data_IF_745456089240
#
_entry.id   IF_745456089240
#
_cell.length_a   1.000
_cell.length_b   1.000
_cell.length_c   1.000
_cell.angle_alpha   90.00
_cell.angle_beta   90.00
_cell.angle_gamma   90.00
#
_symmetry.space_group_name_H-M   'P 1'
#
loop_
_entity.id
_entity.type
_entity.pdbx_description
1 polymer ?
#
# COMPACT_ATOMS: atom_id res chain seq x y z
N UNK A 1 20.03 -6.36 -1.72
CA UNK A 1 19.99 -7.07 -0.43
C UNK A 1 18.03 -7.43 -0.17
N UNK A 2 17.53 -8.70 -0.62
CA UNK A 2 16.69 -8.97 -0.52
C UNK A 2 16.26 -8.34 1.04
N UNK A 3 14.85 -7.86 0.89
CA UNK A 3 14.41 -7.44 2.60
C UNK A 3 13.33 -8.66 2.92
N UNK A 4 13.33 -9.05 3.33
CA UNK A 4 12.81 -10.40 3.34
C UNK A 4 11.75 -10.58 4.78
N UNK A 5 11.22 -9.96 5.05
CA UNK A 5 10.51 -9.40 5.95
C UNK A 5 9.47 -7.75 5.79
N UNK A 6 8.28 -7.58 6.28
CA UNK A 6 7.83 -6.07 5.76
C UNK A 6 7.99 -5.30 6.81
N UNK A 7 8.61 -3.66 7.21
CA UNK A 7 8.31 -2.93 8.06
C UNK A 7 6.78 -2.16 7.91
N UNK A 8 6.03 -2.18 8.92
CA UNK A 8 5.06 -1.99 9.06
C UNK A 8 4.79 -0.34 10.15
N UNK A 9 3.96 0.84 9.72
CA UNK A 9 3.73 1.55 10.95
C UNK A 9 2.76 0.98 11.61
N UNK A 10 3.36 1.65 13.16
CA UNK A 10 1.83 1.45 13.96
C UNK A 10 0.69 1.32 13.55
N UNK A 11 0.36 1.76 12.71
CA UNK A 11 -1.23 1.78 12.68
C UNK A 11 -1.57 0.41 11.69
N UNK A 12 -0.75 0.44 10.63
CA UNK A 12 -0.87 -1.08 9.94
C UNK A 12 -0.20 -2.01 10.71
N UNK A 13 0.22 -1.92 11.85
CA UNK A 13 0.26 -2.87 12.82
C UNK A 13 -0.77 -3.19 13.80
N UNK A 14 -1.42 -2.39 14.11
CA UNK A 14 -2.64 -2.64 14.62
C UNK A 14 -3.81 -3.18 13.93
N UNK A 15 -3.99 -2.63 12.87
CA UNK A 15 -4.61 -3.08 11.98
C UNK A 15 -4.95 -4.61 11.95
N UNK A 16 -3.46 -5.17 11.50
CA UNK A 16 -2.77 -6.40 11.16
C UNK A 16 -3.19 -7.16 12.69
N UNK A 17 -2.88 -6.68 13.98
CA UNK A 17 -3.29 -7.40 15.11
C UNK A 17 -5.31 -7.49 15.22
N UNK A 18 -5.31 -6.48 14.82
CA UNK A 18 -6.97 -6.49 15.08
C UNK A 18 -7.66 -7.80 13.97
N UNK A 19 -6.83 -7.95 12.91
CA UNK A 19 -7.69 -8.25 11.76
C UNK A 19 -7.41 -10.10 11.70
N UNK A 20 -5.67 -10.14 12.07
CA UNK A 20 -5.62 -11.50 11.86
C UNK A 20 -4.90 -12.80 12.88
N UNK A 21 -6.14 -12.84 13.97
CA UNK A 21 -6.28 -14.05 15.15
C UNK A 21 -5.35 -14.89 15.15
N UNK A 22 -4.31 -15.42 13.85
CA UNK A 22 -3.36 -16.44 13.92
C UNK A 22 -2.14 -15.98 13.76
N UNK A 23 -2.35 -14.34 13.96
CA UNK A 23 -0.97 -13.60 13.70
C UNK A 23 -0.54 -14.19 15.47
N UNK A 24 0.82 -13.98 15.78
CA UNK A 24 2.02 -14.37 16.69
C UNK A 24 2.62 -12.83 17.14
N UNK A 25 2.09 -12.73 17.83
CA UNK A 25 3.02 -11.18 18.50
C UNK A 25 4.19 -10.90 19.35
N UNK A 26 5.58 -10.85 19.06
CA UNK A 26 6.81 -10.71 19.92
C UNK A 26 6.79 -9.40 20.38
N UNK A 27 6.88 -9.39 22.04
CA UNK A 27 7.88 -8.25 22.83
C UNK A 27 9.18 -8.49 22.34
N UNK A 28 10.42 -7.96 22.42
CA UNK A 28 11.60 -7.25 22.28
C UNK A 28 12.19 -6.72 23.07
N UNK A 29 11.36 -6.05 23.82
CA UNK A 29 11.82 -5.23 25.19
C UNK A 29 12.70 -6.02 26.26
N UNK A 30 13.47 -5.46 27.38
CA UNK A 30 13.66 -6.40 28.51
C UNK A 30 12.45 -6.90 29.18
N UNK A 31 12.94 -7.38 29.99
CA UNK A 31 11.67 -8.33 30.49
C UNK A 31 11.15 -7.78 31.65
N UNK A 32 11.82 -6.51 32.14
CA UNK A 32 10.97 -5.68 33.29
C UNK A 32 10.23 -4.68 32.62
N UNK A 33 9.91 -4.08 31.15
CA UNK A 33 9.56 -3.27 30.92
C UNK A 33 8.07 -4.45 30.26
N UNK A 34 8.55 -5.69 29.99
CA UNK A 34 7.40 -6.40 29.41
C UNK A 34 6.56 -6.77 30.61
N UNK A 35 6.67 -6.73 31.69
CA UNK A 35 6.30 -7.39 32.73
C UNK A 35 5.32 -5.88 33.38
N UNK A 36 5.81 -5.12 33.47
CA UNK A 36 5.30 -3.61 33.41
C UNK A 36 3.85 -3.24 32.34
N UNK A 37 4.21 -3.47 31.42
CA UNK A 37 3.37 -3.57 30.37
C UNK A 37 3.46 -4.17 28.75
N UNK A 38 2.64 -4.59 28.44
CA UNK A 38 2.85 -5.13 27.17
C UNK A 38 1.32 -4.79 26.38
N UNK A 39 1.46 -5.54 25.15
CA UNK A 39 0.20 -5.57 24.26
C UNK A 39 -0.30 -7.03 24.64
N UNK A 40 -1.45 -7.28 25.09
CA UNK A 40 -2.56 -8.20 25.15
C UNK A 40 -2.29 -9.24 24.16
N UNK A 41 -1.75 -10.29 24.67
CA UNK A 41 -1.86 -11.51 24.07
C UNK A 41 -0.01 -12.23 23.59
N UNK A 42 0.62 -10.36 23.77
CA UNK A 42 1.91 -10.93 23.13
C UNK A 42 2.82 -11.63 24.02
N UNK A 43 3.92 -11.82 23.58
CA UNK A 43 4.93 -12.69 24.07
C UNK A 43 6.32 -12.19 24.08
N UNK A 44 7.09 -12.26 24.78
CA UNK A 44 8.21 -12.06 25.37
C UNK A 44 9.07 -13.10 24.85
N UNK A 45 10.39 -12.13 24.10
CA UNK A 45 11.34 -12.29 22.88
C UNK A 45 12.36 -12.14 23.17
N UNK A 46 13.55 -13.10 23.48
CA UNK A 46 14.77 -12.73 23.82
C UNK A 46 15.89 -13.53 23.01
N UNK A 47 16.87 -13.10 22.77
CA UNK A 47 17.92 -13.85 21.80
C UNK A 47 17.88 -15.56 22.29
N UNK A 48 18.15 -15.86 23.20
CA UNK A 48 18.47 -16.97 24.72
C UNK A 48 17.11 -17.68 23.50
N UNK A 49 16.45 -17.54 23.72
CA UNK A 49 15.04 -18.25 23.27
C UNK A 49 14.62 -18.20 22.22
N UNK A 50 15.14 -17.77 20.70
CA UNK A 50 15.01 -17.63 19.79
C UNK A 50 14.72 -19.26 19.26
N UNK A 51 15.56 -20.07 19.44
CA UNK A 51 15.81 -21.61 19.01
C UNK A 51 14.71 -22.53 19.34
N UNK A 52 14.03 -21.84 20.53
CA UNK A 52 13.07 -23.03 21.16
C UNK A 52 11.21 -22.28 19.62
N UNK A 53 11.47 -21.10 19.67
CA UNK A 53 10.77 -20.32 19.09
C UNK A 53 10.32 -20.75 17.39
N UNK A 54 11.99 -21.10 16.59
CA UNK A 54 12.12 -21.82 15.55
C UNK A 54 11.43 -23.20 15.40
N UNK A 55 11.35 -23.85 16.29
CA UNK A 55 11.47 -25.64 16.17
C UNK A 55 9.85 -25.20 17.19
N UNK A 56 8.98 -24.65 17.14
CA UNK A 56 7.47 -24.44 17.98
C UNK A 56 6.50 -23.90 17.20
N UNK A 57 6.95 -23.24 15.88
CA UNK A 57 6.22 -21.98 15.02
C UNK A 57 5.78 -22.51 14.03
N UNK A 58 4.57 -22.67 13.50
CA UNK A 58 4.48 -23.12 12.34
C UNK A 58 5.49 -21.85 11.56
N UNK A 59 5.88 -22.11 10.72
CA UNK A 59 6.54 -21.07 9.76
C UNK A 59 5.71 -20.16 8.52
N UNK A 60 4.39 -20.71 8.27
CA UNK A 60 3.31 -20.09 7.09
C UNK A 60 2.56 -19.12 8.41
N UNK A 61 2.40 -19.46 9.50
CA UNK A 61 1.73 -18.46 10.29
C UNK A 61 2.82 -17.36 10.74
N UNK A 62 1.89 -16.28 10.41
CA UNK A 62 2.21 -14.75 10.27
C UNK A 62 2.92 -14.45 12.24
N UNK A 63 4.17 -13.86 11.82
CA UNK A 63 5.06 -12.98 12.99
C UNK A 63 5.40 -11.43 13.11
N UNK A 64 4.39 -11.22 13.79
CA UNK A 64 4.63 -9.31 14.35
C UNK A 64 5.85 -9.11 15.53
N UNK A 65 6.81 -8.46 15.35
CA UNK A 65 7.62 -7.99 16.13
C UNK A 65 7.59 -6.48 16.48
N UNK A 66 7.56 -5.94 17.94
CA UNK A 66 7.85 -5.13 18.24
C UNK A 66 9.06 -4.45 19.04
N UNK A 67 9.30 -3.59 19.31
CA UNK A 67 10.25 -2.96 20.07
C UNK A 67 10.28 -1.82 21.08
N UNK A 68 11.24 -1.06 21.73
CA UNK A 68 11.05 0.27 22.26
C UNK A 68 10.79 1.31 21.05
N UNK A 69 11.92 1.55 20.52
CA UNK A 69 11.75 2.19 19.13
C UNK A 69 13.31 2.03 18.28
N UNK A 70 13.66 2.21 17.12
CA UNK A 70 14.58 1.78 16.69
C UNK A 70 14.52 0.30 16.08
N UNK A 71 15.59 -0.09 16.03
CA UNK A 71 16.14 -1.17 14.52
C UNK A 71 16.24 -2.50 15.55
N UNK A 72 15.80 -2.68 16.66
CA UNK A 72 15.39 -4.20 17.59
C UNK A 72 14.74 -5.27 17.00
N UNK A 73 13.48 -4.17 16.45
CA UNK A 73 12.34 -5.28 16.07
C UNK A 73 12.59 -5.71 14.76
N UNK A 74 13.73 -5.07 13.47
CA UNK A 74 14.41 -5.38 12.47
C UNK A 74 15.06 -6.47 12.44
N UNK A 75 15.92 -6.53 13.72
CA UNK A 75 17.17 -7.65 13.45
C UNK A 75 16.57 -8.49 14.08
N UNK A 76 15.06 -8.52 14.91
CA UNK A 76 15.06 -10.04 15.23
C UNK A 76 13.72 -10.58 13.90
N UNK A 77 13.66 -9.84 12.77
CA UNK A 77 12.46 -9.99 12.06
C UNK A 77 13.45 -10.70 10.73
N UNK A 78 14.64 -9.89 10.35
CA UNK A 78 15.55 -10.05 9.87
C UNK A 78 16.00 -12.03 10.27
N UNK A 79 15.79 -12.53 11.60
CA UNK A 79 16.58 -13.99 11.83
C UNK A 79 15.01 -14.63 11.85
N UNK A 80 13.80 -14.45 11.88
CA UNK A 80 12.80 -15.14 11.74
C UNK A 80 12.87 -15.36 10.02
N UNK A 81 13.21 -14.28 9.42
CA UNK A 81 13.19 -14.72 7.74
C UNK A 81 13.97 -14.92 7.19
N UNK A 82 15.49 -15.34 8.12
CA UNK A 82 16.24 -16.31 7.65
C UNK A 82 16.34 -17.69 8.33
N UNK A 83 15.27 -17.93 9.33
CA UNK A 83 14.99 -18.93 9.56
C UNK A 83 13.17 -19.86 9.07
N UNK A 84 13.07 -19.28 7.48
CA UNK A 84 11.98 -19.55 6.35
C UNK A 84 10.99 -19.06 6.86
N UNK A 85 10.14 -18.17 7.55
CA UNK A 85 8.95 -17.35 8.03
C UNK A 85 8.91 -16.85 6.86
N UNK A 86 7.46 -17.00 6.91
CA UNK A 86 6.78 -16.64 4.77
C UNK A 86 6.43 -15.46 5.30
N UNK A 87 5.68 -15.12 6.15
CA UNK A 87 5.03 -13.92 6.98
C UNK A 87 5.91 -12.89 8.03
N UNK A 88 6.37 -11.82 7.88
CA UNK A 88 7.70 -11.85 9.11
C UNK A 88 7.06 -9.97 8.80
N UNK A 89 6.84 -9.30 10.03
CA UNK A 89 6.56 -8.08 10.32
C UNK A 89 7.32 -7.07 11.12
N UNK A 90 8.04 -6.54 11.09
CA UNK A 90 8.75 -5.56 12.18
C UNK A 90 7.66 -4.26 12.28
N UNK A 91 7.50 -3.98 13.99
CA UNK A 91 7.10 -2.51 13.74
C UNK A 91 8.02 -1.67 13.28
N UNK A 92 7.62 -0.47 12.97
CA UNK A 92 8.12 0.88 13.18
C UNK A 92 7.93 1.83 14.22
N UNK A 93 8.63 2.93 14.81
CA UNK A 93 8.03 3.31 15.91
C UNK A 93 8.02 2.70 17.46
N UNK A 94 7.70 1.43 17.00
CA UNK A 94 7.94 1.42 18.65
C UNK A 94 6.47 0.75 19.68
N UNK A 95 6.76 0.23 20.83
CA UNK A 95 5.66 -0.02 21.48
C UNK A 95 4.76 0.80 21.78
N UNK A 96 5.42 1.88 21.99
CA UNK A 96 4.30 3.34 22.06
C UNK A 96 3.36 3.70 21.37
N UNK A 97 3.72 4.00 20.43
CA UNK A 97 2.89 4.61 19.19
C UNK A 97 2.01 3.52 18.77
N UNK A 98 2.59 2.13 18.48
CA UNK A 98 1.25 0.47 18.57
C UNK A 98 0.42 0.75 19.63
N UNK A 99 0.92 0.95 20.87
CA UNK A 99 -0.07 0.83 21.91
C UNK A 99 -1.05 1.54 21.67
N UNK A 100 -0.71 2.91 21.57
CA UNK A 100 -1.51 4.45 21.18
C UNK A 100 -2.52 3.60 20.10
N UNK A 101 -2.10 3.31 19.00
CA UNK A 101 -2.88 2.94 17.94
C UNK A 101 -3.67 1.83 17.91
N UNK A 102 -3.30 0.82 18.82
CA UNK A 102 -3.99 -0.16 19.51
C UNK A 102 -5.61 0.22 20.83
N UNK A 103 -5.34 0.96 21.55
CA UNK A 103 -6.39 1.57 22.09
C UNK A 103 -6.85 2.92 21.90
N UNK A 104 -6.42 3.44 21.01
CA UNK A 104 -7.74 4.08 20.27
C UNK A 104 -9.05 3.59 19.90
N UNK A 105 -10.10 4.30 20.40
CA UNK A 105 -11.55 3.15 19.62
C UNK A 105 -11.13 3.05 18.22
N UNK A 106 -11.22 1.22 17.96
CA UNK A 106 -11.34 1.12 16.90
C UNK A 106 -12.32 2.42 16.31
N UNK A 107 -11.91 3.27 14.85
CA UNK A 107 -13.01 3.80 14.56
C UNK A 107 -13.81 3.03 13.71
N UNK A 108 -14.97 3.08 13.70
CA UNK A 108 -15.66 2.15 12.70
C UNK A 108 -15.45 2.21 11.53
N UNK A 109 -14.40 1.55 10.87
CA UNK A 109 -14.01 2.07 9.11
C UNK A 109 -14.06 0.76 9.50
N UNK A 110 -15.27 0.39 8.05
CA UNK A 110 -15.62 0.47 6.96
C UNK A 110 -17.08 -0.01 6.89
N UNK A 111 -17.60 -1.00 7.45
CA UNK A 111 -18.72 -1.38 7.57
C UNK A 111 -19.81 -0.61 7.61
N UNK A 112 -20.17 -0.02 8.24
CA UNK A 112 -21.06 0.70 9.03
C UNK A 112 -21.60 2.06 8.48
N UNK A 113 -20.68 2.40 7.77
CA UNK A 113 -20.63 4.00 7.02
C UNK A 113 -20.78 3.61 5.72
N UNK A 114 -20.58 2.36 5.14
CA UNK A 114 -20.32 2.70 3.62
C UNK A 114 -21.74 3.33 3.14
N UNK A 115 -21.19 4.41 2.31
CA UNK A 115 -22.74 5.02 1.04
C UNK A 115 -23.52 4.00 0.31
N UNK A 116 -24.63 4.33 0.38
CA UNK A 116 -25.37 3.33 -0.75
C UNK A 116 -24.60 2.92 -2.02
N UNK A 117 -23.99 3.91 -2.55
CA UNK A 117 -23.70 4.19 -3.64
C UNK A 117 -22.10 3.57 -4.07
N UNK A 118 -21.05 3.69 -2.77
CA UNK A 118 -20.11 2.44 -2.62
C UNK A 118 -20.83 1.49 -2.69
N UNK A 119 -21.82 0.94 -1.61
CA UNK A 119 -21.91 -0.51 -1.86
C UNK A 119 -22.62 -1.35 -2.80
N UNK A 120 -24.08 -0.50 -3.43
CA UNK A 120 -24.10 -0.66 -5.39
C UNK A 120 -23.05 -1.32 -6.11
N UNK A 121 -22.04 -0.07 -5.86
CA UNK A 121 -20.92 -0.35 -6.78
C UNK A 121 -20.23 -2.14 -6.42
N UNK A 122 -19.73 -2.04 -4.80
CA UNK A 122 -19.04 -3.19 -4.35
C UNK A 122 -19.55 -4.08 -4.91
N UNK A 123 -21.39 -4.45 -4.58
CA UNK A 123 -21.98 -5.32 -5.22
C UNK A 123 -21.82 -5.74 -6.36
N UNK A 124 -22.02 -4.46 -7.23
CA UNK A 124 -22.01 -4.82 -8.80
C UNK A 124 -20.90 -5.37 -9.72
N UNK A 125 -19.62 -5.48 -8.76
CA UNK A 125 -18.14 -5.79 -9.18
C UNK A 125 -17.47 -7.20 -7.83
N UNK A 126 -18.37 -7.40 -7.67
CA UNK A 126 -18.27 -8.83 -6.73
C UNK A 126 -16.97 -8.54 -5.46
N UNK A 127 -17.00 -7.50 -5.31
CA UNK A 127 -16.05 -6.71 -3.93
C UNK A 127 -16.13 -7.03 -3.06
N UNK A 128 -15.46 -7.56 -1.58
CA UNK A 128 -16.10 -7.67 -0.28
C UNK A 128 -15.94 -6.16 0.67
N UNK A 129 -17.09 -5.88 1.09
CA UNK A 129 -17.03 -4.55 1.72
C UNK A 129 -16.47 -4.64 3.16
N UNK A 130 -16.22 -5.68 4.00
CA UNK A 130 -14.95 -5.71 4.95
C UNK A 130 -13.68 -5.53 4.41
N UNK A 131 -13.31 -6.25 3.35
CA UNK A 131 -11.90 -6.47 2.66
C UNK A 131 -11.74 -5.57 1.47
N UNK A 132 -12.02 -4.12 1.30
CA UNK A 132 -12.08 -3.06 0.33
C UNK A 132 -10.22 -3.57 -0.65
N UNK A 133 -9.37 -4.47 0.20
CA UNK A 133 -7.98 -4.42 -0.75
C UNK A 133 -8.11 -5.66 -1.42
N UNK A 134 -8.66 -6.14 -1.05
CA UNK A 134 -9.07 -7.32 -2.13
C UNK A 134 -9.14 -7.54 -3.44
N UNK A 135 -7.90 -7.58 -4.24
CA UNK A 135 -8.18 -7.93 -5.96
C UNK A 135 -9.35 -8.80 -6.55
N UNK A 136 -10.57 -8.37 -7.50
CA UNK A 136 -11.43 -9.26 -8.08
C UNK A 136 -10.54 -9.27 -9.55
N UNK A 137 -11.47 -9.38 -10.31
CA UNK A 137 -11.09 -9.48 -12.11
C UNK A 137 -10.53 -8.52 -12.60
N UNK A 138 -9.27 -9.37 -13.24
CA UNK A 138 -8.01 -8.70 -13.41
C UNK A 138 -6.99 -7.94 -12.62
N UNK A 139 -6.74 -8.35 -11.30
CA UNK A 139 -6.45 -7.86 -10.31
C UNK A 139 -6.67 -7.14 -9.96
N UNK A 140 -8.16 -5.92 -10.50
CA UNK A 140 -8.49 -4.54 -9.94
C UNK A 140 -8.84 -4.85 -8.31
N UNK A 141 -8.72 -3.60 -7.60
CA UNK A 141 -9.25 -3.19 -6.53
C UNK A 141 -10.73 -2.50 -6.73
N UNK A 142 -10.87 -1.75 -5.68
CA UNK A 142 -12.61 -1.43 -5.53
C UNK A 142 -11.95 0.53 -6.07
N UNK A 143 -10.74 0.58 -5.46
CA UNK A 143 -10.20 2.03 -5.70
C UNK A 143 -9.90 2.15 -7.57
N UNK A 144 -9.11 1.02 -8.32
CA UNK A 144 -8.54 0.86 -9.19
C UNK A 144 -10.29 1.05 -10.15
N UNK A 145 -11.10 0.09 -9.79
CA UNK A 145 -11.82 -0.11 -10.87
C UNK A 145 -12.98 1.37 -10.88
N UNK A 146 -12.59 2.09 -9.66
CA UNK A 146 -13.67 3.32 -9.35
C UNK A 146 -12.99 4.39 -10.32
N UNK A 147 -11.40 4.32 -9.99
CA UNK A 147 -10.76 5.32 -11.25
C UNK A 147 -10.91 5.11 -12.40
N UNK A 148 -11.01 3.78 -13.14
CA UNK A 148 -10.57 3.47 -14.00
C UNK A 148 -12.14 4.17 -14.83
N UNK A 149 -13.57 4.10 -13.96
CA UNK A 149 -14.97 4.67 -14.63
C UNK A 149 -14.89 5.52 -14.12
N UNK A 150 -13.77 6.61 -13.65
CA UNK A 150 -14.43 7.84 -13.62
C UNK A 150 -15.60 7.89 -12.23
N UNK A 151 -15.41 7.68 -11.25
CA UNK A 151 -16.56 7.38 -10.67
C UNK A 151 -15.63 8.50 -9.15
N UNK A 152 -15.26 10.00 -9.34
CA UNK A 152 -14.75 9.90 -8.56
C UNK A 152 -15.04 10.25 -7.03
N UNK A 153 -16.61 10.49 -6.85
CA UNK A 153 -17.19 10.17 -5.47
C UNK A 153 -17.10 9.02 -4.69
N UNK A 154 -16.79 7.90 -5.26
CA UNK A 154 -16.45 6.65 -4.85
C UNK A 154 -14.81 6.87 -4.67
N UNK A 155 -14.16 7.25 -5.48
CA UNK A 155 -12.48 7.62 -5.36
C UNK A 155 -12.35 8.01 -3.82
N UNK A 156 -13.00 9.23 -3.55
CA UNK A 156 -12.68 10.06 -2.62
C UNK A 156 -13.10 9.15 -1.26
N UNK A 157 -14.51 8.36 -1.57
CA UNK A 157 -14.68 7.73 -0.12
C UNK A 157 -13.91 6.64 -0.24
N UNK A 158 -13.71 5.70 -0.98
CA UNK A 158 -12.76 4.70 -0.53
C UNK A 158 -10.93 5.23 -0.26
N UNK A 159 -11.12 6.45 -0.65
CA UNK A 159 -9.46 7.14 0.03
C UNK A 159 -9.30 7.43 1.10
N UNK A 160 -10.74 7.78 1.23
CA UNK A 160 -11.12 7.86 2.91
C UNK A 160 -11.44 7.00 4.23
N UNK A 161 -11.47 6.25 3.08
CA UNK A 161 -11.52 4.65 3.66
C UNK A 161 -10.08 3.96 4.19
N UNK A 162 -8.94 5.02 3.69
CA UNK A 162 -7.50 4.91 3.67
C UNK A 162 -7.28 2.80 2.82
N UNK A 163 -8.13 2.67 2.04
CA UNK A 163 -7.75 1.54 1.12
C UNK A 163 -6.01 2.11 0.83
N UNK A 164 -4.99 0.67 0.27
CA UNK A 164 -3.77 0.57 -0.39
C UNK A 164 -4.07 1.28 -1.63
N UNK A 165 -3.39 2.60 -1.76
CA UNK A 165 -3.45 3.61 -2.88
C UNK A 165 -2.14 3.04 -4.26
N UNK A 166 -1.23 2.45 -3.32
CA UNK A 166 0.11 1.89 -4.12
C UNK A 166 -0.16 0.23 -4.66
N UNK A 167 -1.46 -0.72 -4.44
CA UNK A 167 -1.77 -1.65 -5.14
C UNK A 167 -1.43 -1.72 -6.59
N UNK A 168 -1.33 -2.88 -7.06
CA UNK A 168 -1.09 -2.72 -8.80
C UNK A 168 -2.36 -4.49 -9.03
N UNK A 169 -2.63 -4.13 -10.42
CA UNK A 169 -3.47 -4.82 -11.00
C UNK A 169 -2.83 -6.22 -11.72
N UNK A 170 -3.19 -7.16 -12.44
CA UNK A 170 -2.62 -8.06 -13.14
C UNK A 170 -1.69 -7.66 -14.42
N UNK A 171 -1.55 -6.37 -15.50
CA UNK A 171 -1.18 -5.69 -15.95
C UNK A 171 0.11 -4.97 -15.63
N UNK A 172 0.28 -5.10 -13.91
CA UNK A 172 1.05 -4.00 -13.38
C UNK A 172 0.86 -2.64 -13.18
N UNK A 173 -0.15 -2.15 -13.61
CA UNK A 173 -1.00 -0.78 -13.53
C UNK A 173 -1.80 -0.54 -11.78
N UNK A 174 -1.34 0.40 -11.47
CA UNK A 174 -1.71 1.33 -10.21
C UNK A 174 -2.66 1.90 -10.80
N UNK A 175 -3.72 2.70 -9.49
CA UNK A 175 -4.79 3.50 -9.62
C UNK A 175 -4.71 4.59 -10.69
N UNK A 176 -3.16 5.33 -10.56
CA UNK A 176 -3.10 6.73 -11.48
C UNK A 176 -3.00 6.22 -12.54
N UNK A 177 -2.83 5.21 -12.96
CA UNK A 177 -2.60 4.97 -14.56
C UNK A 177 -4.20 4.51 -15.19
N UNK A 178 -4.59 4.29 -14.45
CA UNK A 178 -6.27 3.76 -14.78
C UNK A 178 -6.99 4.74 -14.37
N UNK A 179 -7.05 5.88 -13.87
CA UNK A 179 -7.31 7.60 -13.71
C UNK A 179 -7.24 8.45 -14.55
N UNK A 180 -6.03 7.71 -15.44
CA UNK A 180 -6.03 8.37 -16.27
C UNK A 180 -6.77 8.37 -17.82
N UNK A 181 -7.57 7.12 -17.83
CA UNK A 181 -8.83 6.60 -18.88
C UNK A 181 -9.55 7.35 -19.11
N UNK A 182 -10.83 7.89 -17.57
CA UNK A 182 -11.85 8.76 -18.37
C UNK A 182 -11.53 10.08 -18.54
N UNK A 183 -10.45 10.58 -18.58
CA UNK A 183 -9.88 12.15 -18.60
C UNK A 183 -10.09 13.32 -17.41
N UNK A 184 -10.59 12.15 -16.40
CA UNK A 184 -10.95 13.41 -14.87
C UNK A 184 -9.97 13.91 -14.51
N UNK A 185 -9.25 14.81 -14.20
CA UNK A 185 -7.78 15.53 -13.66
C UNK A 185 -8.45 15.53 -12.09
N UNK A 186 -9.70 15.35 -12.00
CA UNK A 186 -10.21 15.30 -10.24
C UNK A 186 -9.79 14.04 -9.38
N UNK A 187 -9.79 13.00 -10.09
CA UNK A 187 -9.40 11.75 -9.59
C UNK A 187 -8.05 11.26 -9.89
N UNK A 188 -7.22 11.98 -10.71
CA UNK A 188 -5.79 12.05 -10.65
C UNK A 188 -5.07 12.86 -9.50
N UNK A 189 -5.51 13.73 -9.58
CA UNK A 189 -5.60 14.66 -8.09
C UNK A 189 -5.51 14.34 -6.96
N UNK A 190 -6.86 13.78 -6.45
CA UNK A 190 -7.36 13.45 -5.14
C UNK A 190 -6.16 12.18 -5.36
N UNK A 191 -5.93 11.29 -6.17
CA UNK A 191 -4.58 9.90 -5.77
C UNK A 191 -3.84 10.78 -5.64
N UNK A 192 -3.13 11.97 -6.69
CA UNK A 192 -1.95 12.07 -6.19
C UNK A 192 -1.59 12.74 -4.52
N UNK A 193 -2.30 13.31 -4.24
CA UNK A 193 -2.99 14.08 -2.40
C UNK A 193 -3.04 13.01 -1.41
N UNK A 194 -3.62 11.54 -2.01
CA UNK A 194 -3.30 10.92 -1.27
C UNK A 194 -1.94 9.73 -1.31
N UNK A 195 -1.07 10.52 -1.64
CA UNK A 195 -0.01 10.13 -2.33
C UNK A 195 0.75 8.60 -2.50
N UNK A 196 0.14 8.16 -3.71
CA UNK A 196 0.49 7.50 -5.03
C UNK A 196 1.77 7.81 -5.69
N UNK A 197 2.26 6.58 -5.93
CA UNK A 197 3.46 5.95 -7.08
C UNK A 197 3.10 6.75 -7.93
N UNK A 198 3.87 7.97 -8.74
CA UNK A 198 3.71 9.03 -10.14
C UNK A 198 4.30 8.02 -10.95
N UNK A 199 5.16 7.23 -10.60
CA UNK A 199 6.56 6.48 -11.26
C UNK A 199 6.36 4.99 -11.59
N UNK A 200 5.16 4.82 -11.02
CA UNK A 200 4.88 3.37 -12.10
C UNK A 200 4.94 3.20 -12.31
N UNK A 201 6.12 2.15 -12.77
CA UNK A 201 5.78 1.07 -14.31
C UNK A 201 5.30 -0.21 -14.39
N UNK A 202 4.00 -0.28 -15.19
CA UNK A 202 3.54 -1.02 -16.04
C UNK A 202 4.28 -2.24 -16.18
N UNK A 203 3.78 -3.43 -16.51
CA UNK A 203 4.43 -4.50 -16.96
C UNK A 203 4.72 -4.46 -18.18
N UNK A 204 4.11 -3.53 -19.28
CA UNK A 204 5.07 -3.03 -20.55
C UNK A 204 6.25 -1.67 -20.22
N UNK A 205 6.54 -1.54 -18.68
CA UNK A 205 7.52 -0.52 -18.51
C UNK A 205 7.00 1.28 -18.64
N UNK A 206 5.61 0.66 -19.00
CA UNK A 206 4.97 2.04 -19.16
C UNK A 206 4.54 2.67 -17.75
N UNK A 207 4.45 4.30 -18.04
CA UNK A 207 4.14 5.07 -16.62
C UNK A 207 2.89 5.80 -17.08
N UNK A 208 2.26 6.03 -15.85
CA UNK A 208 0.96 6.75 -16.25
C UNK A 208 1.31 8.86 -17.46
N UNK A 209 2.31 9.28 -17.36
CA UNK A 209 2.67 9.46 -17.45
C UNK A 209 2.70 9.69 -19.18
N UNK A 210 3.70 8.59 -19.46
CA UNK A 210 3.57 7.78 -21.11
C UNK A 210 2.36 7.53 -21.63
N UNK A 211 0.96 7.35 -21.09
CA UNK A 211 -0.11 6.96 -21.70
C UNK A 211 -0.50 8.57 -21.94
N UNK A 212 -0.86 9.58 -20.77
CA UNK A 212 -1.43 10.37 -21.17
C UNK A 212 -0.60 11.00 -22.31
N UNK A 213 0.94 10.75 -23.03
CA UNK A 213 1.53 11.58 -23.74
C UNK A 213 0.99 10.72 -25.16
N UNK A 214 0.74 9.40 -25.31
CA UNK A 214 0.38 8.92 -26.08
C UNK A 214 -1.39 8.85 -26.63
N UNK A 215 -2.18 9.50 -25.73
CA UNK A 215 -3.56 9.26 -25.53
C UNK A 215 -3.75 10.96 -25.83
N UNK A 216 -3.21 11.38 -26.09
CA UNK A 216 -2.89 12.81 -26.43
C UNK A 216 -4.41 13.52 -25.26
N UNK A 217 -3.64 13.62 -23.67
CA UNK A 217 -4.41 14.41 -22.38
C UNK A 217 -3.18 15.30 -22.17
N UNK A 218 -3.35 16.50 -22.61
CA UNK A 218 -2.49 17.59 -22.27
C UNK A 218 -2.79 18.07 -20.85
N UNK A 219 -3.69 18.09 -20.61
CA UNK A 219 -4.53 18.53 -19.22
C UNK A 219 -3.86 17.62 -18.11
N UNK A 220 -3.92 16.28 -18.08
CA UNK A 220 -3.29 15.60 -17.26
C UNK A 220 -1.87 14.95 -16.99
N UNK A 221 -1.47 15.34 -18.50
CA UNK A 221 0.51 15.43 -18.73
C UNK A 221 0.84 16.16 -17.68
N UNK A 222 -0.30 17.61 -17.64
CA UNK A 222 0.94 18.58 -17.36
C UNK A 222 0.59 18.80 -15.56
N UNK A 223 -1.20 18.52 -15.11
CA UNK A 223 -0.97 17.57 -14.13
C UNK A 223 0.04 16.52 -13.02
N UNK A 224 0.51 15.81 -14.16
CA UNK A 224 1.52 14.78 -13.64
C UNK A 224 2.92 15.40 -13.70
N UNK A 225 3.28 16.35 -14.19
CA UNK A 225 4.33 16.71 -14.34
C UNK A 225 4.32 17.75 -13.39
N UNK A 226 3.39 18.47 -12.99
CA UNK A 226 2.90 19.71 -11.94
C UNK A 226 3.68 18.90 -10.59
N UNK A 227 2.61 17.60 -10.23
CA UNK A 227 3.53 16.72 -9.34
C UNK A 227 4.76 16.49 -9.33
N UNK A 228 5.68 16.00 -10.36
CA UNK A 228 6.67 16.05 -10.55
C UNK A 228 7.07 14.40 -10.27
N UNK A 229 5.88 13.73 -11.60
CA UNK A 229 6.45 12.61 -12.25
C UNK A 229 7.55 12.64 -13.09
N UNK A 230 8.17 12.17 -13.10
CA UNK A 230 9.55 11.35 -13.73
C UNK A 230 9.19 11.49 -15.71
N UNK A 231 9.86 12.47 -16.58
CA UNK A 231 9.19 12.06 -18.01
C UNK A 231 10.62 11.45 -18.55
N UNK A 232 11.84 11.06 -17.66
CA UNK A 232 12.64 10.28 -18.16
C UNK A 232 12.80 9.00 -17.71
N UNK A 233 12.01 8.55 -16.96
CA UNK A 233 11.83 6.91 -17.52
C UNK A 233 11.49 6.42 -18.60
N UNK A 234 12.00 5.14 -18.62
CA UNK A 234 11.86 4.49 -20.29
C UNK A 234 11.22 3.13 -20.04
N UNK A 235 10.60 3.19 -20.80
CA UNK A 235 9.16 1.42 -21.12
C UNK A 235 10.46 0.46 -21.73
N UNK A 236 10.42 -0.57 -21.87
CA UNK A 236 10.81 -1.78 -22.50
C UNK A 236 11.21 -1.60 -23.77
N UNK A 237 10.44 -0.73 -24.78
CA UNK A 237 10.81 -0.15 -26.18
C UNK A 237 11.25 0.79 -26.05
N UNK A 238 12.47 1.26 -25.01
CA UNK A 238 13.52 1.84 -24.91
C UNK A 238 12.91 3.66 -24.88
N UNK A 239 11.69 3.44 -25.03
CA UNK A 239 10.78 5.20 -25.41
C UNK A 239 10.49 5.68 -23.70
N UNK A 240 11.05 6.85 -23.73
CA UNK A 240 10.40 8.17 -22.27
C UNK A 240 8.55 8.80 -23.04
N UNK A 241 8.59 9.33 -22.36
CA UNK A 241 7.27 9.73 -22.35
C UNK A 241 6.82 11.03 -23.87
N UNK A 242 8.19 11.70 -23.66
CA UNK A 242 8.35 12.61 -25.29
C UNK A 242 8.52 11.84 -26.72
N UNK A 243 9.29 10.49 -26.73
CA UNK A 243 8.80 9.88 -27.60
C UNK A 243 7.40 9.19 -28.27
N UNK A 244 6.79 9.07 -26.80
CA UNK A 244 5.47 8.81 -26.98
C UNK A 244 4.30 9.86 -27.44
N UNK A 245 4.99 10.69 -27.47
CA UNK A 245 3.60 12.33 -27.40
C UNK A 245 3.36 12.41 -28.69
N UNK A 246 1.66 12.54 -28.93
CA UNK A 246 1.01 11.79 -29.96
C UNK A 246 0.84 13.28 -30.49
N UNK A 247 0.64 14.71 -29.96
CA UNK A 247 0.36 15.53 -30.06
C UNK A 247 1.35 16.80 -30.15
N UNK A 248 2.00 17.75 -30.45
CA UNK A 248 2.91 19.35 -30.61
C UNK A 248 2.64 19.81 -28.90
N UNK A 249 1.54 19.64 -28.08
CA UNK A 249 0.52 19.95 -26.90
C UNK A 249 1.43 19.00 -26.05
N UNK A 250 1.25 17.81 -26.02
CA UNK A 250 2.03 16.97 -25.36
C UNK A 250 3.52 17.04 -25.48
N UNK A 251 3.98 16.99 -26.74
CA UNK A 251 5.80 17.28 -26.76
C UNK A 251 6.30 18.69 -26.58
N UNK A 252 5.79 19.55 -26.72
CA UNK A 252 5.85 20.99 -25.97
C UNK A 252 5.95 20.74 -24.43
N UNK A 253 5.11 20.23 -23.68
CA UNK A 253 4.95 20.08 -22.34
C UNK A 253 5.97 19.06 -21.94
N UNK A 254 6.53 18.31 -22.66
CA UNK A 254 7.66 17.49 -22.22
C UNK A 254 8.90 17.52 -22.72
N UNK A 255 9.14 18.61 -23.28
CA UNK A 255 10.44 19.29 -24.04
C UNK A 255 10.90 20.08 -22.59
N UNK A 256 10.27 20.45 -22.00
CA UNK A 256 10.42 21.35 -20.83
C UNK A 256 10.85 20.79 -19.57
N UNK A 257 10.95 19.64 -19.67
CA UNK A 257 11.32 19.21 -18.53
C UNK A 257 12.54 17.56 -18.68
N UNK A 258 12.60 18.05 -19.64
CA UNK A 258 14.39 17.46 -19.58
C UNK A 258 15.65 18.08 -19.96
#
# INVERSE_FOLDING_TARGET
MTQAYQCLSAHEAADLIRRDKTLTVFDVRDLHSYKQEHLEGSMHLAEDRLPLWFNRLDKKAPVLIYCYHGNSSKTFAQMFSDFHFQRVYSVDGGYRPLASALSEPIKDTHASHLSPELMDFLARWNFDPIELNAPRQHGLTPLMRASLQGKRPLVQELLALGVNVHARNDDGNNALWLACVPRDAGIVQDLIAAGIDLNNSNDAGSTALMYTASSDRPELLKVLLDAGADPQIRNFDDMRAVELASSITCLKLLRHTA
#
